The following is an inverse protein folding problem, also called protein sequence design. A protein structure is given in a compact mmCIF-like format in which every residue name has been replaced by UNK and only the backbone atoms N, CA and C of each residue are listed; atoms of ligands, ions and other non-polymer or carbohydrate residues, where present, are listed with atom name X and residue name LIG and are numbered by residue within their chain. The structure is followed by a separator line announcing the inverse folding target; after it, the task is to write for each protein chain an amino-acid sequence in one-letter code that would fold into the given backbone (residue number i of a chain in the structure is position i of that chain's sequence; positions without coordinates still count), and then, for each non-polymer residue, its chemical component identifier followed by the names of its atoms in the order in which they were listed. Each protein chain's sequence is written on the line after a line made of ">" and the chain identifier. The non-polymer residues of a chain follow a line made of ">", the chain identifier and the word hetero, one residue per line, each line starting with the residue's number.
data_IF_103538186998
#
_entry.id   IF_103538186998
#
_cell.length_a   1.000
_cell.length_b   1.000
_cell.length_c   1.000
_cell.angle_alpha   90.00
_cell.angle_beta   90.00
_cell.angle_gamma   90.00
#
_symmetry.space_group_name_H-M   'P 1'
#
loop_
_entity.id
_entity.type
_entity.pdbx_description
1 polymer ?
#
# COMPACT_ATOMS: atom_id res chain seq x y z
N UNK A 1 4.62 -16.33 -16.40
CA UNK A 1 3.89 -15.20 -15.81
C UNK A 1 2.56 -14.58 -15.62
N UNK A 2 2.24 -14.48 -14.07
CA UNK A 2 0.49 -14.69 -13.71
C UNK A 2 0.21 -12.88 -13.89
N UNK A 3 -0.89 -12.36 -13.93
CA UNK A 3 -1.43 -11.40 -13.94
C UNK A 3 -2.45 -11.54 -13.36
N UNK A 4 -3.09 -10.50 -12.40
CA UNK A 4 -4.25 -10.53 -11.82
C UNK A 4 -5.06 -9.51 -12.24
N UNK A 5 -6.15 -8.76 -12.83
CA UNK A 5 -6.93 -7.50 -13.51
C UNK A 5 -8.13 -7.73 -12.87
N UNK A 6 -8.88 -6.83 -12.70
CA UNK A 6 -9.98 -6.19 -12.08
C UNK A 6 -11.32 -5.99 -13.23
N UNK A 7 -11.61 -6.14 -13.50
CA UNK A 7 -12.42 -4.75 -14.58
C UNK A 7 -13.63 -4.50 -14.02
N UNK A 8 -13.63 -3.05 -14.53
CA UNK A 8 -15.03 -1.78 -14.05
C UNK A 8 -15.79 -2.12 -14.90
N UNK A 9 -16.20 -2.24 -16.37
CA UNK A 9 -16.78 -2.81 -17.29
C UNK A 9 -17.18 -4.28 -17.51
N UNK A 10 -18.27 -4.86 -17.40
CA UNK A 10 -18.59 -6.49 -18.20
C UNK A 10 -17.54 -6.70 -19.17
N UNK A 11 -17.25 -7.77 -19.17
CA UNK A 11 -16.62 -8.20 -20.32
C UNK A 11 -17.03 -9.89 -20.74
N UNK A 12 -17.13 -9.89 -21.92
CA UNK A 12 -17.37 -11.20 -22.62
C UNK A 12 -15.77 -12.37 -22.32
N UNK A 13 -16.10 -13.61 -22.99
CA UNK A 13 -15.09 -14.21 -22.86
C UNK A 13 -14.08 -14.34 -24.38
N UNK A 14 -15.07 -13.64 -25.15
CA UNK A 14 -14.64 -13.15 -26.47
C UNK A 14 -13.78 -12.00 -26.19
N UNK A 15 -14.38 -11.04 -25.39
CA UNK A 15 -13.45 -9.03 -25.42
C UNK A 15 -12.12 -9.89 -25.05
N UNK A 16 -12.40 -10.84 -23.58
CA UNK A 16 -11.09 -11.20 -23.10
C UNK A 16 -9.71 -11.95 -23.98
N UNK A 17 -10.35 -12.62 -24.13
CA UNK A 17 -9.65 -13.56 -25.42
C UNK A 17 -8.70 -12.48 -27.01
N UNK A 18 -9.80 -11.60 -27.28
CA UNK A 18 -9.57 -10.71 -28.31
C UNK A 18 -8.31 -9.99 -27.89
N UNK A 19 -8.82 -8.98 -26.97
CA UNK A 19 -8.24 -7.99 -25.93
C UNK A 19 -6.73 -8.68 -25.95
N UNK A 20 -6.70 -9.93 -24.95
CA UNK A 20 -5.14 -10.54 -24.62
C UNK A 20 -4.48 -11.26 -25.43
N UNK A 21 -5.14 -11.09 -27.18
CA UNK A 21 -4.37 -11.91 -28.30
C UNK A 21 -4.08 -10.97 -28.54
N UNK A 22 -4.17 -9.37 -28.43
CA UNK A 22 -3.38 -8.22 -29.36
C UNK A 22 -2.91 -8.02 -28.42
N UNK A 23 -2.96 -8.06 -27.17
CA UNK A 23 -1.69 -7.71 -26.25
C UNK A 23 -0.32 -8.52 -26.37
N UNK A 24 -0.60 -9.45 -26.05
CA UNK A 24 0.66 -10.48 -26.67
C UNK A 24 1.18 -10.83 -28.17
N UNK A 25 0.12 -10.23 -29.01
CA UNK A 25 1.24 -10.07 -30.20
C UNK A 25 0.46 -11.40 -31.27
N UNK A 26 -0.64 -12.03 -30.53
CA UNK A 26 -0.72 -13.80 -30.56
C UNK A 26 -2.16 -13.90 -31.90
N UNK A 27 -2.60 -14.98 -32.12
CA UNK A 27 -4.01 -15.16 -32.61
C UNK A 27 -5.03 -15.48 -31.42
N UNK A 28 -6.15 -14.96 -31.80
CA UNK A 28 -7.25 -15.89 -30.75
C UNK A 28 -7.15 -16.67 -30.41
N UNK A 29 -7.31 -18.45 -31.30
CA UNK A 29 -6.99 -19.24 -30.80
C UNK A 29 -5.87 -19.87 -30.26
N UNK A 30 -5.06 -18.79 -29.76
CA UNK A 30 -4.07 -19.37 -28.48
C UNK A 30 -4.31 -18.32 -27.62
N UNK A 31 -5.74 -18.16 -27.15
CA UNK A 31 -6.00 -17.52 -25.62
C UNK A 31 -6.95 -18.16 -25.73
N UNK A 32 -6.67 -19.38 -24.70
CA UNK A 32 -8.01 -19.89 -23.61
C UNK A 32 -8.47 -19.37 -22.37
N UNK A 33 -10.00 -18.63 -22.80
CA UNK A 33 -10.66 -17.89 -22.15
C UNK A 33 -11.70 -18.94 -20.87
N UNK A 34 -12.10 -19.36 -20.10
CA UNK A 34 -12.69 -19.90 -19.38
C UNK A 34 -13.52 -19.19 -17.85
N UNK A 35 -14.62 -18.86 -17.74
CA UNK A 35 -15.81 -18.35 -16.67
C UNK A 35 -16.30 -19.72 -15.84
N UNK A 36 -16.59 -19.01 -14.74
CA UNK A 36 -17.36 -20.31 -13.96
C UNK A 36 -18.59 -21.17 -14.71
N UNK A 37 -19.04 -21.34 -15.78
CA UNK A 37 -19.91 -22.06 -16.31
C UNK A 37 -18.84 -22.35 -17.42
N UNK A 38 -18.16 -22.66 -17.54
CA UNK A 38 -17.40 -23.80 -19.22
C UNK A 38 -16.74 -24.26 -18.30
N UNK A 39 -16.94 -25.82 -19.09
CA UNK A 39 -16.78 -26.84 -18.89
C UNK A 39 -15.22 -27.24 -19.12
N UNK A 40 -14.42 -27.73 -18.25
CA UNK A 40 -12.89 -27.52 -17.54
C UNK A 40 -12.55 -28.71 -19.22
N UNK A 41 -13.18 -29.69 -19.30
CA UNK A 41 -12.81 -30.85 -20.10
C UNK A 41 -13.00 -30.31 -21.49
N UNK A 42 -13.15 -29.17 -21.88
CA UNK A 42 -13.19 -28.69 -23.03
C UNK A 42 -12.58 -27.18 -23.72
N UNK A 43 -11.66 -27.14 -21.86
CA UNK A 43 -10.69 -25.70 -22.35
C UNK A 43 -9.94 -26.52 -23.19
N UNK A 44 -8.60 -25.52 -23.96
CA UNK A 44 -7.40 -26.17 -24.34
C UNK A 44 -5.95 -25.16 -23.52
N UNK A 45 -6.42 -26.28 -22.67
CA UNK A 45 -5.23 -25.92 -21.82
C UNK A 45 -3.50 -25.94 -22.20
N UNK A 46 -3.20 -26.54 -23.36
CA UNK A 46 -2.03 -26.07 -24.16
C UNK A 46 -2.26 -24.73 -24.72
N UNK A 47 -3.37 -23.69 -25.21
CA UNK A 47 -3.27 -22.28 -25.12
C UNK A 47 -1.77 -21.38 -24.57
N UNK A 48 -1.06 -21.21 -25.13
CA UNK A 48 -0.31 -19.97 -24.83
C UNK A 48 -0.50 -19.30 -23.53
N UNK A 49 -1.60 -18.49 -23.71
CA UNK A 49 -2.50 -17.54 -22.72
C UNK A 49 -3.43 -18.39 -22.08
N UNK A 50 -3.50 -18.61 -20.94
CA UNK A 50 -5.05 -18.85 -20.26
C UNK A 50 -5.39 -17.70 -19.52
N UNK A 51 -6.94 -17.67 -19.70
CA UNK A 51 -7.44 -16.82 -18.60
C UNK A 51 -8.30 -17.47 -17.75
N UNK A 52 -8.87 -17.38 -16.23
CA UNK A 52 -10.06 -17.34 -15.68
C UNK A 52 -10.50 -16.26 -15.84
N UNK A 53 -11.85 -16.16 -15.89
CA UNK A 53 -12.77 -15.00 -15.62
C UNK A 53 -14.03 -15.73 -14.41
N UNK A 54 -13.77 -14.80 -13.43
CA UNK A 54 -15.07 -14.91 -12.50
C UNK A 54 -15.80 -13.39 -12.32
N UNK A 55 -17.03 -13.51 -12.42
CA UNK A 55 -17.62 -12.59 -12.17
C UNK A 55 -18.12 -11.78 -10.91
N UNK A 56 -17.96 -10.60 -11.04
CA UNK A 56 -17.72 -10.32 -9.10
C UNK A 56 -18.71 -9.36 -9.11
N UNK A 57 -18.89 -8.56 -8.06
CA UNK A 57 -20.23 -7.32 -7.75
C UNK A 57 -19.92 -6.00 -7.10
N UNK A 58 -20.29 -4.60 -7.60
CA UNK A 58 -20.04 -3.73 -7.03
C UNK A 58 -19.41 -3.00 -8.36
N UNK A 59 -18.28 -1.74 -8.26
CA UNK A 59 -18.04 -1.48 -9.29
C UNK A 59 -16.96 -1.97 -10.13
N UNK A 60 -16.31 -3.20 -9.54
CA UNK A 60 -15.83 -4.13 -10.61
C UNK A 60 -16.82 -5.35 -10.70
N UNK A 61 -17.00 -5.60 -11.52
CA UNK A 61 -17.62 -6.18 -12.51
C UNK A 61 -16.92 -7.72 -12.75
N UNK A 62 -15.37 -7.90 -13.17
CA UNK A 62 -14.63 -9.13 -13.38
C UNK A 62 -13.63 -9.10 -13.05
N UNK A 63 -13.40 -10.32 -12.32
CA UNK A 63 -11.12 -10.76 -12.01
C UNK A 63 -11.13 -11.76 -12.88
N UNK A 64 -9.80 -11.44 -13.10
CA UNK A 64 -9.11 -11.80 -14.61
C UNK A 64 -7.78 -12.60 -14.10
N UNK A 65 -7.67 -13.85 -13.71
CA UNK A 65 -6.45 -14.42 -13.59
C UNK A 65 -6.41 -15.03 -14.56
N UNK A 66 -5.03 -14.06 -14.99
CA UNK A 66 -4.13 -14.50 -16.38
C UNK A 66 -3.13 -15.03 -16.17
N UNK A 67 -2.23 -16.49 -16.75
CA UNK A 67 -1.39 -17.08 -17.12
C UNK A 67 -0.94 -16.92 -18.70
N UNK A 68 0.41 -16.17 -18.47
CA UNK A 68 1.23 -16.52 -19.73
C UNK A 68 2.14 -17.65 -19.45
N UNK A 69 2.42 -18.94 -20.44
CA UNK A 69 3.35 -19.89 -20.46
C UNK A 69 4.88 -19.10 -20.94
N UNK A 70 5.77 -20.24 -20.26
CA UNK A 70 6.84 -19.56 -20.50
C UNK A 70 7.18 -19.64 -22.25
N UNK A 71 6.71 -19.98 -23.10
CA UNK A 71 6.53 -20.12 -24.27
C UNK A 71 6.17 -18.82 -24.96
N UNK A 72 5.66 -17.82 -24.28
CA UNK A 72 5.64 -16.88 -25.03
C UNK A 72 6.71 -15.83 -24.90
N UNK A 73 7.41 -15.67 -25.85
CA UNK A 73 8.51 -14.97 -25.82
C UNK A 73 8.57 -13.44 -25.49
N UNK A 74 7.49 -12.67 -25.56
CA UNK A 74 7.31 -11.37 -25.14
C UNK A 74 6.04 -11.22 -24.51
N UNK A 75 6.33 -11.01 -22.80
CA UNK A 75 5.83 -11.38 -21.26
C UNK A 75 5.93 -9.78 -21.10
N UNK A 76 5.15 -8.41 -21.17
CA UNK A 76 5.27 -7.44 -21.07
C UNK A 76 5.08 -7.33 -19.38
N UNK A 77 5.37 -6.46 -18.91
CA UNK A 77 5.05 -6.14 -17.44
C UNK A 77 3.88 -5.33 -17.40
N UNK A 78 3.36 -6.32 -15.68
CA UNK A 78 1.41 -6.20 -15.45
C UNK A 78 1.36 -4.46 -15.47
N UNK A 79 2.22 -3.61 -15.48
CA UNK A 79 1.64 -2.19 -15.84
C UNK A 79 1.36 -1.99 -17.43
N UNK A 80 2.45 -2.60 -17.91
CA UNK A 80 2.08 -2.03 -19.42
C UNK A 80 1.37 -3.12 -20.06
N UNK A 81 1.05 -4.24 -19.72
CA UNK A 81 -0.43 -5.42 -20.20
C UNK A 81 -1.68 -4.61 -19.15
N UNK A 82 -1.76 -3.74 -18.09
CA UNK A 82 -2.85 -3.87 -18.04
C UNK A 82 -3.20 -2.32 -18.55
N UNK A 83 -2.89 -1.59 -18.93
CA UNK A 83 -2.80 -0.35 -19.79
C UNK A 83 -3.02 -0.78 -21.30
N UNK A 84 -2.28 -1.57 -22.22
CA UNK A 84 -2.46 -1.86 -23.30
C UNK A 84 -4.03 -2.68 -23.14
N UNK A 85 -4.48 -4.14 -22.27
CA UNK A 85 -5.60 -4.21 -21.75
C UNK A 85 -6.86 -3.48 -22.27
N UNK A 86 -6.51 -2.49 -21.28
CA UNK A 86 -7.31 -1.37 -20.97
C UNK A 86 -8.00 -0.84 -22.26
N UNK A 87 -6.80 -0.24 -22.95
CA UNK A 87 -7.28 -0.01 -24.43
C UNK A 87 -7.65 -0.56 -25.30
N UNK A 88 -7.42 -1.97 -25.37
CA UNK A 88 -8.28 -2.58 -26.33
C UNK A 88 -9.25 -3.01 -26.01
N UNK A 89 -9.73 -3.60 -24.69
CA UNK A 89 -11.04 -3.88 -24.30
C UNK A 89 -12.40 -2.15 -24.22
N UNK A 90 -11.58 -1.08 -24.48
CA UNK A 90 -11.86 0.05 -24.11
C UNK A 90 -12.67 0.23 -22.84
N UNK A 91 -11.90 0.11 -22.02
CA UNK A 91 -12.37 -0.12 -20.77
C UNK A 91 -11.46 0.55 -19.45
N UNK A 92 -12.04 0.18 -17.79
CA UNK A 92 -10.78 0.28 -16.63
C UNK A 92 -10.38 -0.82 -16.34
N UNK A 93 -9.18 -0.91 -16.00
CA UNK A 93 -8.73 -2.10 -15.48
C UNK A 93 -8.11 -1.93 -14.28
N UNK A 94 -7.87 -2.44 -13.56
CA UNK A 94 -7.19 -2.49 -12.36
C UNK A 94 -6.50 -3.58 -11.81
N UNK A 95 -5.02 -3.25 -11.72
CA UNK A 95 -4.29 -4.33 -11.05
C UNK A 95 -3.68 -3.91 -9.54
N UNK A 96 -2.72 -5.32 -9.37
CA UNK A 96 -2.08 -4.99 -7.73
C UNK A 96 -1.19 -3.77 -7.93
N UNK A 97 -1.05 -3.51 -6.62
CA UNK A 97 0.29 -2.91 -6.30
C UNK A 97 1.14 -4.00 -5.48
N UNK A 98 2.29 -3.57 -5.24
CA UNK A 98 3.11 -4.14 -4.85
C UNK A 98 2.83 -4.67 -3.65
N UNK A 99 2.45 -4.38 -2.28
CA UNK A 99 1.92 -5.04 -1.12
C UNK A 99 0.61 -4.90 -0.98
N UNK A 100 0.50 -6.54 -0.13
CA UNK A 100 -0.96 -7.12 0.20
C UNK A 100 -1.25 -6.47 1.36
N UNK A 101 -2.25 -5.22 1.32
CA UNK A 101 -3.12 -4.77 2.63
C UNK A 101 -4.11 -3.66 1.82
N UNK A 102 -5.40 -3.67 2.37
CA UNK A 102 -6.44 -3.22 2.31
C UNK A 102 -5.92 -1.59 0.78
N UNK A 103 -6.43 -1.63 0.14
CA UNK A 103 -6.90 -0.35 -0.76
C UNK A 103 -6.64 0.68 -1.04
N UNK A 104 -5.10 0.63 -1.79
CA UNK A 104 -4.38 0.93 -3.39
C UNK A 104 -4.01 0.55 -4.84
N UNK A 105 -5.24 0.07 -5.58
CA UNK A 105 -4.66 -0.50 -6.67
C UNK A 105 -4.43 0.55 -7.81
N UNK A 106 -3.79 0.04 -8.80
CA UNK A 106 -3.43 0.74 -9.89
C UNK A 106 -4.56 0.49 -10.56
N UNK A 107 -4.91 1.98 -11.27
CA UNK A 107 -5.95 1.98 -12.32
C UNK A 107 -5.30 2.29 -13.66
N UNK A 108 -5.76 1.48 -14.80
CA UNK A 108 -5.40 2.44 -16.50
C UNK A 108 -6.68 2.33 -17.19
N UNK A 109 -6.91 3.19 -17.45
CA UNK A 109 -7.88 3.72 -18.42
C UNK A 109 -7.51 3.59 -20.14
N UNK A 110 -8.84 3.24 -20.54
CA UNK A 110 -8.59 3.31 -22.17
C UNK A 110 -7.58 4.45 -22.87
N UNK A 111 -8.10 5.67 -22.10
CA UNK A 111 -7.73 7.15 -22.80
C UNK A 111 -6.01 7.18 -22.26
N UNK A 112 -5.72 6.44 -21.44
CA UNK A 112 -3.87 6.09 -21.05
C UNK A 112 -3.78 6.79 -19.73
N UNK A 113 -4.88 7.15 -19.11
CA UNK A 113 -4.75 7.69 -17.72
C UNK A 113 -3.87 6.02 -16.93
N UNK A 114 -3.03 6.88 -16.09
CA UNK A 114 -2.84 5.63 -15.27
C UNK A 114 -2.82 6.41 -13.66
N UNK A 115 -3.70 6.12 -12.74
CA UNK A 115 -3.72 6.77 -11.26
C UNK A 115 -3.83 5.28 -10.66
N UNK A 116 -3.48 5.62 -8.77
CA UNK A 116 -4.17 5.15 -8.01
C UNK A 116 -5.03 5.04 -7.26
N UNK A 117 -6.01 3.83 -7.26
CA UNK A 117 -7.30 4.26 -6.91
C UNK A 117 -8.10 3.13 -5.49
N UNK A 118 -8.50 3.60 -4.51
CA UNK A 118 -8.63 2.92 -3.60
C UNK A 118 -9.97 1.68 -3.86
N UNK A 119 -9.97 0.61 -3.12
CA UNK A 119 -10.59 -0.63 -3.76
C UNK A 119 -11.28 -1.06 -2.52
N UNK A 120 -11.97 -1.38 -1.94
CA UNK A 120 -12.87 -1.68 -0.71
C UNK A 120 -13.39 -2.73 -0.98
N UNK A 121 -13.11 -3.65 0.21
CA UNK A 121 -13.53 -5.43 -0.62
C UNK A 121 -14.39 -5.51 0.99
N UNK A 122 -15.85 -5.68 0.08
CA UNK A 122 -16.65 -6.21 1.58
C UNK A 122 -16.69 -7.91 2.03
N UNK A 123 -16.43 -7.88 2.91
CA UNK A 123 -16.85 -9.61 3.53
C UNK A 123 -17.98 -10.33 3.38
N UNK A 124 -19.15 -9.86 2.48
CA UNK A 124 -20.10 -10.55 2.73
C UNK A 124 -20.20 -11.79 2.25
N UNK A 125 -21.11 -12.59 2.42
CA UNK A 125 -21.36 -13.70 1.79
C UNK A 125 -21.12 -13.84 0.33
N UNK A 126 -20.93 -12.93 -0.50
CA UNK A 126 -20.86 -12.26 -1.89
C UNK A 126 -19.73 -11.49 -1.86
N UNK A 127 -18.39 -11.56 -1.90
CA UNK A 127 -17.36 -10.44 -2.14
C UNK A 127 -18.16 -9.55 -3.56
N UNK A 128 -17.90 -8.14 -2.54
CA UNK A 128 -18.45 -7.12 -3.49
C UNK A 128 -17.34 -6.12 -3.77
N UNK A 129 -16.58 -5.32 -4.76
CA UNK A 129 -15.71 -4.37 -4.81
C UNK A 129 -16.45 -2.54 -5.00
N UNK A 130 -15.93 -1.90 -4.03
CA UNK A 130 -15.99 -0.36 -4.34
C UNK A 130 -14.69 0.29 -4.41
N UNK A 131 -15.12 1.20 -5.13
CA UNK A 131 -14.01 2.39 -5.34
C UNK A 131 -14.81 3.62 -4.90
N UNK A 132 -13.97 4.03 -4.27
CA UNK A 132 -14.49 5.10 -3.35
C UNK A 132 -13.52 6.38 -3.45
N UNK A 133 -12.02 6.06 -4.14
CA UNK A 133 -11.41 7.09 -4.14
C UNK A 133 -10.07 7.05 -5.10
N UNK A 134 -9.90 8.06 -5.80
CA UNK A 134 -8.80 7.83 -7.18
C UNK A 134 -8.10 9.22 -6.74
N UNK A 135 -6.91 9.18 -7.40
CA UNK A 135 -5.48 10.48 -7.08
C UNK A 135 -5.71 11.21 -7.97
N UNK A 136 -6.66 10.47 -9.72
CA UNK A 136 -6.62 11.53 -11.00
C UNK A 136 -8.06 11.34 -11.03
N UNK A 137 -8.65 12.22 -11.65
CA UNK A 137 -9.86 12.09 -12.31
C UNK A 137 -10.26 11.20 -13.29
N UNK A 138 -10.85 10.03 -13.34
CA UNK A 138 -11.34 8.90 -14.25
C UNK A 138 -12.82 8.88 -14.73
N UNK A 139 -12.94 8.95 -16.60
CA UNK A 139 -14.13 9.60 -17.08
C UNK A 139 -15.24 8.53 -16.31
N UNK A 140 -14.54 7.62 -16.73
CA UNK A 140 -15.68 6.25 -16.23
C UNK A 140 -16.34 5.96 -14.91
N UNK A 141 -14.95 6.12 -14.08
CA UNK A 141 -15.51 6.29 -12.49
C UNK A 141 -15.48 7.67 -11.81
N UNK A 142 -17.50 8.98 -12.08
CA UNK A 142 -17.63 10.31 -12.21
C UNK A 142 -17.81 10.12 -10.49
N UNK A 143 -18.36 9.01 -9.89
CA UNK A 143 -18.41 8.86 -8.38
C UNK A 143 -17.30 9.01 -7.35
N UNK A 144 -16.16 8.36 -7.84
CA UNK A 144 -15.40 8.25 -7.18
C UNK A 144 -14.58 9.37 -6.84
N UNK A 145 -14.22 9.69 -5.13
CA UNK A 145 -13.66 10.47 -4.82
C UNK A 145 -12.11 11.18 -5.52
N UNK A 146 -11.59 12.19 -5.91
CA UNK A 146 -10.64 12.78 -6.29
C UNK A 146 -9.53 13.10 -5.46
N UNK A 147 -9.08 12.49 -4.47
CA UNK A 147 -8.07 12.89 -3.47
C UNK A 147 -6.85 12.10 -3.38
N UNK A 148 -5.99 12.45 -2.48
CA UNK A 148 -4.72 11.81 -2.28
C UNK A 148 -5.49 10.85 -1.60
N UNK A 149 -4.41 9.47 -1.47
CA UNK A 149 -4.58 8.40 -1.02
C UNK A 149 -3.49 8.07 -0.26
N UNK A 150 -3.95 8.38 1.53
CA UNK A 150 -2.88 8.09 2.85
C UNK A 150 -2.36 6.41 2.51
N UNK A 151 -2.78 5.93 1.68
CA UNK A 151 -2.39 4.39 1.24
C UNK A 151 -1.44 4.47 0.91
N UNK A 152 -0.69 4.53 -0.16
CA UNK A 152 0.16 5.17 -0.89
C UNK A 152 1.65 5.58 -0.14
N UNK A 153 1.41 6.60 0.86
CA UNK A 153 2.52 6.94 2.09
C UNK A 153 2.70 5.55 3.08
N UNK A 154 2.29 4.98 3.29
CA UNK A 154 1.86 3.93 4.01
C UNK A 154 2.82 2.87 3.38
N UNK A 155 2.62 2.25 1.99
CA UNK A 155 3.40 1.37 0.96
C UNK A 155 4.48 1.96 0.75
N UNK A 156 5.21 3.41 0.83
CA UNK A 156 6.53 3.83 0.78
C UNK A 156 7.38 3.33 1.99
N UNK A 157 8.00 1.75 2.13
CA UNK A 157 8.61 1.63 3.31
C UNK A 157 9.85 2.27 3.08
N UNK A 158 10.22 3.07 3.93
CA UNK A 158 11.97 3.80 3.98
C UNK A 158 12.90 2.51 4.98
N UNK A 159 13.99 2.63 4.53
CA UNK A 159 15.44 1.49 5.13
C UNK A 159 15.18 2.36 6.29
N UNK A 160 15.19 1.16 7.30
CA UNK A 160 15.38 1.94 9.48
C UNK A 160 16.46 1.02 9.78
N UNK A 161 17.47 1.32 9.35
CA UNK A 161 19.16 1.14 9.56
C UNK A 161 19.39 1.11 11.07
N UNK A 162 18.23 1.84 11.92
CA UNK A 162 18.64 2.25 13.20
C UNK A 162 17.63 0.79 13.99
N UNK A 163 16.63 0.86 13.64
CA UNK A 163 15.55 -0.16 14.33
C UNK A 163 15.94 -1.69 13.75
N UNK A 164 17.16 -2.03 12.27
CA UNK A 164 17.14 -3.02 11.95
C UNK A 164 18.45 -3.39 13.14
N UNK A 165 19.36 -2.73 13.16
CA UNK A 165 20.84 -2.55 14.40
C UNK A 165 20.48 -2.80 15.14
N UNK A 166 19.12 -2.26 15.78
CA UNK A 166 18.74 -2.91 17.35
C UNK A 166 18.29 -4.41 17.41
N UNK A 167 17.58 -4.53 16.03
CA UNK A 167 17.47 -6.17 16.21
C UNK A 167 18.22 -6.76 16.39
N UNK A 168 19.28 -6.80 15.60
CA UNK A 168 20.48 -7.53 15.38
C UNK A 168 21.08 -7.76 16.27
N UNK A 169 21.38 -6.72 17.28
CA UNK A 169 21.87 -6.62 18.65
C UNK A 169 21.21 -7.49 19.65
N UNK A 170 20.09 -7.58 20.06
CA UNK A 170 18.76 -8.02 20.47
C UNK A 170 19.02 -9.70 20.29
N UNK A 171 19.30 -9.70 19.12
CA UNK A 171 19.30 -11.18 18.40
C UNK A 171 20.83 -11.82 19.19
N UNK A 172 21.49 -11.18 18.89
CA UNK A 172 22.86 -11.34 19.24
C UNK A 172 23.14 -11.97 21.15
N UNK A 173 22.54 -10.98 21.42
CA UNK A 173 22.43 -11.20 23.11
C UNK A 173 21.69 -12.73 23.25
N UNK A 174 21.12 -13.08 22.47
CA UNK A 174 19.78 -14.12 23.29
C UNK A 174 18.74 -13.91 23.75
N UNK A 175 18.29 -12.68 23.69
CA UNK A 175 17.49 -12.21 24.51
C UNK A 175 15.68 -12.52 23.15
N UNK A 176 15.98 -13.87 23.89
CA UNK A 176 14.82 -14.32 23.04
C UNK A 176 13.55 -13.37 23.52
N UNK A 177 12.58 -13.88 22.43
CA UNK A 177 11.32 -13.25 22.17
C UNK A 177 11.58 -11.51 21.34
N UNK A 178 12.57 -11.42 20.83
CA UNK A 178 13.04 -10.26 19.84
C UNK A 178 11.38 -10.70 18.31
N UNK A 179 11.20 -11.45 17.81
CA UNK A 179 10.65 -11.98 16.97
C UNK A 179 8.97 -11.80 16.68
N UNK A 180 8.89 -12.09 18.50
CA UNK A 180 7.37 -12.56 18.78
C UNK A 180 6.48 -11.43 18.54
N UNK A 181 5.22 -11.24 17.69
CA UNK A 181 4.67 -9.98 17.35
C UNK A 181 4.49 -9.73 19.19
N UNK A 182 4.31 -8.31 19.29
CA UNK A 182 3.42 -7.80 20.77
C UNK A 182 4.36 -8.34 21.96
N UNK A 183 5.27 -9.10 21.97
CA UNK A 183 6.52 -8.87 23.24
C UNK A 183 7.21 -7.72 22.85
N UNK A 184 7.30 -7.38 24.28
CA UNK A 184 8.54 -5.93 24.65
C UNK A 184 9.26 -5.45 23.87
N UNK A 185 9.91 -6.36 23.50
CA UNK A 185 10.99 -6.34 22.70
C UNK A 185 10.64 -6.25 20.88
N UNK A 186 9.92 -6.60 20.32
CA UNK A 186 9.32 -6.53 19.21
C UNK A 186 8.68 -5.12 19.04
N UNK A 187 7.63 -4.68 20.36
CA UNK A 187 7.18 -3.65 20.06
C UNK A 187 8.17 -2.46 20.22
N UNK A 188 9.33 -2.43 20.90
CA UNK A 188 10.17 -1.45 21.04
C UNK A 188 10.88 -1.20 19.64
N UNK A 189 11.32 -2.09 19.08
CA UNK A 189 11.91 -2.45 17.62
C UNK A 189 10.76 -1.73 16.49
N UNK A 190 9.60 -2.24 16.80
CA UNK A 190 8.45 -1.75 15.61
C UNK A 190 7.98 -0.63 15.89
N UNK A 191 7.90 0.51 17.17
CA UNK A 191 8.26 1.50 17.56
C UNK A 191 9.08 2.36 16.94
N UNK A 192 10.57 1.94 17.09
CA UNK A 192 11.61 2.87 16.75
C UNK A 192 11.65 2.76 15.61
N UNK A 193 11.21 1.21 14.34
CA UNK A 193 10.99 1.75 12.90
C UNK A 193 10.14 2.86 12.71
N UNK A 194 8.78 2.55 13.01
CA UNK A 194 7.75 3.82 12.97
C UNK A 194 8.57 5.18 13.12
N UNK A 195 9.06 5.73 14.28
CA UNK A 195 9.58 6.73 13.96
C UNK A 195 10.88 6.74 13.67
N UNK A 196 11.87 5.94 13.31
CA UNK A 196 13.08 6.66 12.34
C UNK A 196 12.21 6.79 10.75
N UNK A 197 11.38 5.90 10.42
CA UNK A 197 10.49 5.70 8.87
C UNK A 197 9.89 7.76 8.93
N UNK A 198 9.66 8.27 10.01
CA UNK A 198 8.85 9.51 9.94
C UNK A 198 9.97 10.84 9.51
N UNK A 199 11.20 10.42 10.70
CA UNK A 199 12.38 11.32 10.71
C UNK A 199 13.21 11.27 9.31
N UNK A 200 12.93 10.34 8.98
CA UNK A 200 13.96 10.18 7.59
C UNK A 200 12.70 10.58 6.25
N UNK A 201 11.35 10.33 6.23
CA UNK A 201 10.69 11.13 5.22
C UNK A 201 10.78 12.49 5.40
N UNK A 202 11.08 12.55 6.91
CA UNK A 202 11.16 14.37 7.13
C UNK A 202 12.46 14.86 6.51
N UNK A 203 13.46 14.09 6.47
CA UNK A 203 14.64 14.40 5.81
C UNK A 203 14.93 14.26 4.29
N UNK A 204 14.13 13.50 3.96
CA UNK A 204 14.19 13.51 2.41
C UNK A 204 13.34 14.38 1.72
N UNK A 205 12.31 15.46 2.88
CA UNK A 205 11.27 16.58 1.94
C UNK A 205 9.87 15.93 1.91
N UNK A 206 10.15 15.00 2.45
CA UNK A 206 8.45 14.20 2.20
C UNK A 206 8.27 13.22 0.98
N UNK A 207 9.55 12.72 -0.05
CA UNK A 207 9.76 12.19 -1.12
C UNK A 207 9.97 10.91 -0.47
N UNK A 208 9.33 9.81 -1.55
CA UNK A 208 9.17 10.09 -2.88
C UNK A 208 7.47 11.12 -3.22
N UNK A 209 6.66 10.59 -2.33
CA UNK A 209 5.37 11.37 -2.28
C UNK A 209 5.22 12.85 -2.56
N UNK A 210 5.73 13.71 -1.70
CA UNK A 210 6.41 15.12 -1.36
C UNK A 210 4.96 15.13 -0.78
N UNK A 211 4.16 14.62 0.00
CA UNK A 211 3.38 14.95 0.73
C UNK A 211 3.41 13.52 2.42
N UNK A 212 2.53 13.95 3.46
CA UNK A 212 2.57 12.85 4.78
C UNK A 212 1.01 13.15 5.11
N UNK A 213 0.45 11.87 4.93
CA UNK A 213 -1.01 12.16 5.69
C UNK A 213 -0.64 12.66 7.46
N UNK A 214 -1.66 13.37 7.91
CA UNK A 214 -1.80 13.98 8.97
C UNK A 214 -2.49 12.72 10.14
N UNK A 215 -3.21 11.64 9.61
CA UNK A 215 -3.34 10.84 10.09
C UNK A 215 -2.08 9.97 11.14
N UNK A 216 -1.09 9.49 10.13
CA UNK A 216 0.08 8.96 10.06
C UNK A 216 0.79 9.70 10.95
N UNK A 217 1.41 11.07 10.21
CA UNK A 217 2.17 11.73 11.10
C UNK A 217 1.66 11.24 12.64
N UNK A 218 0.09 11.80 12.87
CA UNK A 218 -0.23 11.14 14.90
C UNK A 218 0.49 9.79 14.90
N UNK A 219 0.04 8.65 14.28
CA UNK A 219 0.31 7.32 14.38
C UNK A 219 2.28 7.29 14.99
N UNK A 220 2.75 7.95 14.17
CA UNK A 220 4.16 7.56 14.53
C UNK A 220 4.75 8.59 15.69
N UNK A 221 4.02 9.50 16.28
CA UNK A 221 4.22 10.51 17.67
C UNK A 221 3.35 9.77 18.58
N UNK A 222 2.47 9.16 18.30
CA UNK A 222 1.88 7.70 19.59
C UNK A 222 2.78 6.47 19.14
N UNK A 223 3.49 5.99 18.63
CA UNK A 223 4.99 5.20 18.28
C UNK A 223 5.49 5.84 18.93
N UNK A 224 6.32 7.19 19.24
CA UNK A 224 7.00 7.68 20.12
C UNK A 224 6.77 7.59 21.45
N UNK A 225 5.65 7.98 21.84
CA UNK A 225 5.29 7.76 23.36
C UNK A 225 5.27 6.40 23.49
N UNK A 226 5.04 5.37 22.80
CA UNK A 226 4.97 4.21 23.22
C UNK A 226 6.17 3.64 22.98
N UNK A 227 7.07 4.00 22.17
CA UNK A 227 8.62 3.62 22.80
C UNK A 227 8.73 3.82 24.31
N UNK A 228 8.80 5.47 24.61
CA UNK A 228 9.18 5.54 25.77
C UNK A 228 8.55 4.74 27.01
N UNK A 229 7.19 4.60 26.50
CA UNK A 229 6.78 3.42 28.05
C UNK A 229 7.57 2.28 27.87
N UNK A 230 7.15 1.64 26.15
CA UNK A 230 8.31 0.57 26.83
C UNK A 230 9.50 0.31 27.01
N UNK A 231 10.12 1.57 26.96
CA UNK A 231 11.70 1.76 27.24
C UNK A 231 11.89 1.75 29.12
N UNK A 232 10.90 1.89 29.58
CA UNK A 232 10.42 2.20 30.87
C UNK A 232 10.17 0.36 31.78
N UNK A 233 9.90 -0.65 30.72
CA UNK A 233 9.71 -1.78 31.16
C UNK A 233 10.95 -3.15 30.52
N UNK A 234 11.97 -2.44 29.13
CA UNK A 234 12.90 -3.00 29.19
C UNK A 234 14.21 -3.26 29.93
N UNK A 235 14.88 -4.09 30.44
CA UNK A 235 16.01 -4.47 31.01
C UNK A 235 16.92 -3.40 31.06
N UNK A 236 17.94 -3.32 32.09
CA UNK A 236 19.13 -2.16 31.74
C UNK A 236 19.92 -2.53 30.84
N UNK A 237 20.02 -3.82 30.00
CA UNK A 237 20.92 -4.14 28.54
C UNK A 237 20.30 -3.58 27.52
N UNK A 238 18.76 -4.03 27.52
CA UNK A 238 17.99 -3.63 26.31
C UNK A 238 17.92 -2.28 26.21
N UNK A 239 17.92 -1.22 27.22
CA UNK A 239 17.75 0.12 27.25
C UNK A 239 19.20 0.94 26.68
N UNK A 240 20.24 0.20 27.19
CA UNK A 240 21.40 0.78 26.83
C UNK A 240 21.73 0.59 25.30
N UNK A 241 20.89 -0.77 24.56
CA UNK A 241 20.97 -0.97 22.97
C UNK A 241 20.30 0.32 22.53
N UNK A 242 18.85 0.48 23.26
CA UNK A 242 18.13 1.21 22.48
C UNK A 242 18.36 2.59 22.53
N UNK A 243 18.98 3.01 23.50
CA UNK A 243 19.41 4.69 23.72
C UNK A 243 20.38 5.13 22.40
N UNK A 244 21.46 4.36 22.09
CA UNK A 244 21.92 5.59 20.46
C UNK A 244 20.93 5.07 19.64
N UNK A 245 20.28 4.20 19.58
CA UNK A 245 19.19 4.09 18.17
C UNK A 245 17.94 5.67 18.24
N UNK A 246 17.92 5.83 19.42
CA UNK A 246 16.74 6.73 19.54
C UNK A 246 17.42 7.96 19.51
N UNK A 247 18.19 8.13 20.28
CA UNK A 247 18.99 9.69 20.58
C UNK A 247 19.24 10.30 19.22
N UNK A 248 20.24 10.03 18.25
CA UNK A 248 20.41 10.77 16.59
C UNK A 248 19.13 11.07 16.04
N UNK A 249 17.75 10.66 16.05
CA UNK A 249 16.87 10.33 15.39
C UNK A 249 15.74 11.60 16.28
N UNK A 250 15.54 11.48 17.77
CA UNK A 250 14.89 12.85 18.86
C UNK A 250 15.68 14.34 17.90
N UNK A 251 17.21 13.94 17.39
CA UNK A 251 18.34 15.12 17.43
C UNK A 251 17.79 15.26 16.37
N UNK A 252 17.86 14.70 15.38
CA UNK A 252 17.25 14.91 13.86
C UNK A 252 15.77 15.73 13.64
N UNK A 253 14.86 14.81 14.61
CA UNK A 253 13.31 15.64 14.74
C UNK A 253 13.28 16.89 14.98
N UNK A 254 14.14 16.92 15.98
CA UNK A 254 13.81 18.47 16.17
C UNK A 254 14.95 19.47 15.28
N UNK A 255 15.48 18.96 14.79
CA UNK A 255 15.82 20.00 13.29
C UNK A 255 14.90 20.25 12.55
N UNK A 256 14.38 18.90 11.95
CA UNK A 256 13.41 19.44 10.98
C UNK A 256 12.19 19.97 11.41
N UNK A 257 11.80 20.41 12.97
CA UNK A 257 10.63 21.10 13.62
C UNK A 257 11.07 22.10 14.21
N UNK A 258 9.42 22.70 14.07
CA UNK A 258 9.91 23.88 14.69
C UNK A 258 8.92 24.39 16.31
N UNK A 259 9.34 24.79 17.42
CA UNK A 259 8.61 24.39 18.60
C UNK A 259 6.96 25.68 18.32
N UNK A 260 6.02 24.91 18.80
CA UNK A 260 4.57 25.25 18.38
C UNK A 260 3.50 24.85 19.11
N UNK A 261 3.48 25.16 20.19
CA UNK A 261 2.31 24.99 21.90
C UNK A 261 1.01 24.65 20.69
N UNK A 262 0.48 25.61 19.93
CA UNK A 262 -0.56 25.39 19.24
C UNK A 262 -1.00 23.85 18.16
N UNK A 263 -0.23 23.54 17.92
CA UNK A 263 -0.01 22.66 16.96
C UNK A 263 -0.99 21.55 16.73
N UNK A 264 -0.91 21.28 18.34
CA UNK A 264 -1.50 19.95 18.50
C UNK A 264 -2.97 19.83 18.29
N UNK A 265 -3.34 20.89 18.64
CA UNK A 265 -4.83 21.07 18.13
C UNK A 265 -4.89 20.95 16.46
N UNK A 266 -4.25 21.85 16.25
CA UNK A 266 -4.59 21.73 14.65
C UNK A 266 -3.82 20.03 13.99
N UNK A 267 -3.31 19.56 14.27
CA UNK A 267 -3.30 18.32 13.94
C UNK A 267 -4.21 17.70 14.02
N UNK A 268 -5.07 17.17 15.42
CA UNK A 268 -5.80 16.69 15.70
C UNK A 268 -7.17 17.00 14.81
N UNK A 269 -7.19 18.30 14.41
CA UNK A 269 -8.07 18.78 13.56
C UNK A 269 -8.14 18.02 12.44
N UNK A 270 -6.96 18.38 11.83
CA UNK A 270 -6.33 17.86 10.28
C UNK A 270 -6.55 16.01 10.10
N UNK A 271 -6.03 15.84 11.03
CA UNK A 271 -6.37 13.77 11.14
C UNK A 271 -7.62 13.60 11.25
N UNK A 272 -8.97 14.62 11.38
CA UNK A 272 -10.07 14.04 11.70
C UNK A 272 -10.16 13.18 12.58
N UNK A 273 -9.69 12.69 13.85
CA UNK A 273 -9.19 11.85 14.53
C UNK A 273 -9.77 12.65 15.91
N UNK A 274 -10.83 11.51 16.61
CA UNK A 274 -11.23 11.68 17.83
C UNK A 274 -9.94 11.77 18.91
N UNK A 275 -9.17 12.22 18.76
CA UNK A 275 -8.07 12.23 19.87
C UNK A 275 -8.19 12.64 21.56
N UNK A 276 -8.41 12.42 22.20
CA UNK A 276 -8.46 12.83 23.77
C UNK A 276 -7.01 13.04 23.70
N UNK A 277 -6.34 14.61 23.33
CA UNK A 277 -5.09 14.74 24.53
C UNK A 277 -5.01 14.87 25.57
N UNK A 278 -4.46 13.77 26.05
CA UNK A 278 -4.06 12.98 27.09
C UNK A 278 -2.93 13.86 27.66
N UNK A 279 -3.16 14.34 29.29
CA UNK A 279 -2.08 14.86 30.17
C UNK A 279 -0.60 13.36 30.08
N UNK A 280 0.27 14.07 29.66
CA UNK A 280 1.21 12.91 29.73
C UNK A 280 2.08 13.04 28.22
N UNK A 281 2.01 14.07 27.04
CA UNK A 281 2.44 13.79 26.01
C UNK A 281 3.94 13.91 26.06
N UNK A 282 4.86 13.55 25.24
CA UNK A 282 6.48 13.59 24.87
C UNK A 282 6.24 15.30 24.55
N UNK A 283 7.66 15.73 24.50
CA UNK A 283 8.28 17.01 24.14
C UNK A 283 8.05 17.45 22.42
N UNK A 284 7.83 15.88 21.46
CA UNK A 284 7.63 15.65 20.25
C UNK A 284 6.37 16.67 19.85
N UNK A 285 5.16 16.60 20.26
CA UNK A 285 4.09 16.57 20.06
C UNK A 285 4.05 18.29 20.00
N UNK A 286 5.16 18.90 20.70
CA UNK A 286 5.14 20.31 20.68
C UNK A 286 5.86 20.87 18.92
N UNK A 287 5.96 20.09 18.58
CA UNK A 287 7.28 20.37 17.16
C UNK A 287 5.91 19.89 16.00
N UNK A 288 6.12 21.02 15.31
CA UNK A 288 5.57 21.26 13.78
C UNK A 288 6.52 20.80 13.19
N UNK A 289 5.89 20.11 12.01
CA UNK A 289 7.17 19.96 10.75
C UNK A 289 7.20 21.34 9.78
N UNK A 290 8.51 21.76 9.60
CA UNK A 290 8.45 22.74 8.25
C UNK A 290 9.48 22.47 7.35
N UNK A 291 8.81 22.45 5.82
CA UNK A 291 7.43 22.82 5.74
C UNK A 291 6.09 21.56 5.86
N UNK A 292 5.04 22.25 5.97
CA UNK A 292 3.89 20.92 6.41
C UNK A 292 3.68 20.51 5.05
N UNK A 293 3.25 19.15 5.49
CA UNK A 293 3.11 17.90 4.35
C UNK A 293 1.98 17.77 3.85
N UNK A 294 0.85 18.27 4.29
CA UNK A 294 -0.64 18.06 4.05
C UNK A 294 -1.36 18.96 3.58
#
# INVERSE_FOLDING_TARGET
>A
MTYDFLAVEPLSNEAVAEGLARCFGLSVEDVDVADEHTDQDLRNWDAPILCEKTTVRGDVTASLDIYAQESVQSQPGEPDLAAAFACAVQGVVLYPAEEILPSAYWLAADDGTVTRVRLLVTDDEDFSYAIDAVEAPVARLPQAAVTRLPEIVREQRKPTPFADRFGDLLSTLGTGNGDVPGALLWRARDCLGAWEELVRTMGDGWGPAGWYPAELYLERLEARDELEAVQQQLTPQAVELLKPAVEPLDERFEELTVQDDAWVAELTQSAKAGLTTSEGQGLWWQRRPDPLPW
#
